data_IF_048475284485
#
_entry.id   IF_048475284485
#
_cell.length_a   1.000
_cell.length_b   1.000
_cell.length_c   1.000
_cell.angle_alpha   90.00
_cell.angle_beta   90.00
_cell.angle_gamma   90.00
#
_symmetry.space_group_name_H-M   'P 1'
#
loop_
_entity.id
_entity.type
_entity.pdbx_description
1 polymer ?
#
# COMPACT_ATOMS: atom_id res chain seq x y z
N UNK A 1 2.28 23.12 14.60
CA UNK A 1 1.83 23.00 13.22
C UNK A 1 1.39 21.64 12.35
N UNK A 2 0.43 21.29 11.92
CA UNK A 2 -0.41 20.57 11.53
C UNK A 2 0.46 19.75 10.29
N UNK A 3 1.29 19.40 10.47
CA UNK A 3 2.46 18.71 9.83
C UNK A 3 1.88 17.28 9.75
N UNK A 4 1.20 16.91 8.69
CA UNK A 4 0.86 15.09 8.89
C UNK A 4 -0.74 15.05 8.99
N UNK A 5 -1.07 13.89 9.72
CA UNK A 5 -2.77 13.90 10.14
C UNK A 5 -3.56 15.14 10.59
N UNK A 6 -5.12 15.78 10.12
CA UNK A 6 -5.48 16.69 11.07
C UNK A 6 -6.65 15.80 11.62
N UNK A 7 -7.73 16.79 12.23
CA UNK A 7 -9.00 15.74 12.99
C UNK A 7 -10.02 16.46 11.62
N UNK A 8 -9.84 17.31 10.66
CA UNK A 8 -11.23 17.38 9.67
C UNK A 8 -11.16 16.07 8.31
N UNK A 9 -11.88 15.44 8.84
CA UNK A 9 -12.32 14.24 7.94
C UNK A 9 -12.52 14.84 6.74
N UNK A 10 -12.22 15.93 5.98
CA UNK A 10 -12.36 15.96 4.01
C UNK A 10 -10.73 16.73 3.96
N UNK A 11 -10.52 16.78 5.00
CA UNK A 11 -8.61 17.35 4.52
C UNK A 11 -7.77 16.57 6.21
N UNK A 12 -7.60 15.09 5.48
CA UNK A 12 -7.30 14.25 6.43
C UNK A 12 -5.52 14.53 6.61
N UNK A 13 -5.25 15.14 5.48
CA UNK A 13 -3.40 15.10 5.73
C UNK A 13 -3.23 16.46 5.19
N UNK A 14 -2.23 17.24 5.84
CA UNK A 14 -1.98 18.21 5.32
C UNK A 14 -0.35 18.35 5.45
N UNK A 15 -0.13 19.42 4.74
CA UNK A 15 1.68 19.23 4.82
C UNK A 15 2.16 20.63 5.21
N UNK A 16 1.57 21.84 5.62
CA UNK A 16 1.46 22.97 6.43
C UNK A 16 0.63 23.48 6.96
N UNK A 17 0.85 24.10 8.20
CA UNK A 17 -0.68 25.05 8.62
C UNK A 17 -1.14 25.63 6.92
N UNK A 18 -0.46 25.99 6.75
CA UNK A 18 -0.79 27.39 5.37
C UNK A 18 -1.27 26.49 4.16
N UNK A 19 -1.23 25.42 4.20
CA UNK A 19 -1.78 24.12 3.22
C UNK A 19 -3.30 23.99 3.80
N UNK A 20 -3.33 23.66 5.15
CA UNK A 20 -4.32 23.24 5.89
C UNK A 20 -5.69 24.54 5.71
N UNK A 21 -5.05 25.58 6.04
CA UNK A 21 -6.20 26.95 5.84
C UNK A 21 -6.65 27.15 4.51
N UNK A 22 -5.81 27.06 3.62
CA UNK A 22 -6.34 26.96 2.13
C UNK A 22 -6.93 25.97 2.01
N UNK A 23 -6.81 24.77 1.99
CA UNK A 23 -7.62 23.64 1.92
C UNK A 23 -9.14 23.75 2.56
N UNK A 24 -9.27 24.55 3.80
CA UNK A 24 -9.95 24.58 4.78
C UNK A 24 -10.95 26.03 4.03
N UNK A 25 -10.34 27.39 3.49
CA UNK A 25 -10.85 27.85 2.83
C UNK A 25 -12.05 27.42 1.57
N UNK A 26 -10.39 26.74 0.66
CA UNK A 26 -11.41 26.04 -0.48
C UNK A 26 -12.76 25.00 0.06
N UNK A 27 -12.31 24.44 0.85
CA UNK A 27 -13.75 23.47 1.11
C UNK A 27 -15.34 24.64 1.45
N UNK A 28 -15.26 25.94 1.66
CA UNK A 28 -16.11 26.86 1.57
C UNK A 28 -16.24 27.20 0.61
N UNK A 29 -15.27 27.93 0.07
CA UNK A 29 -15.30 28.33 -1.32
C UNK A 29 -15.67 28.09 -2.64
N UNK A 30 -14.77 26.61 -2.83
CA UNK A 30 -14.97 26.12 -4.17
C UNK A 30 -15.91 25.35 -4.60
N UNK A 31 -16.09 25.13 -6.02
CA UNK A 31 -16.99 24.15 -6.58
C UNK A 31 -16.16 22.53 -6.15
N UNK A 32 -17.31 21.94 -6.61
CA UNK A 32 -16.85 20.30 -6.11
C UNK A 32 -15.69 19.58 -7.23
N UNK A 33 -15.64 20.28 -8.08
CA UNK A 33 -14.63 20.11 -9.13
C UNK A 33 -13.23 20.24 -8.97
N UNK A 34 -13.39 21.83 -8.27
CA UNK A 34 -12.00 22.49 -7.59
C UNK A 34 -11.63 21.84 -6.45
N UNK A 35 -12.26 21.80 -5.35
CA UNK A 35 -12.03 20.96 -4.42
C UNK A 35 -11.55 19.47 -4.52
N UNK A 36 -12.34 18.56 -5.67
CA UNK A 36 -10.88 17.41 -5.50
C UNK A 36 -9.77 17.88 -6.03
N UNK A 37 -9.66 18.65 -7.75
CA UNK A 37 -8.53 18.86 -7.52
C UNK A 37 -7.63 19.69 -6.49
N UNK A 38 -7.90 20.68 -5.62
CA UNK A 38 -7.32 20.76 -4.18
C UNK A 38 -6.94 19.65 -3.26
N UNK A 39 -7.91 18.40 -4.03
CA UNK A 39 -7.42 17.16 -2.43
C UNK A 39 -7.93 17.29 -1.30
N UNK A 40 -9.22 17.76 -1.25
CA UNK A 40 -10.32 18.25 -0.61
C UNK A 40 -11.39 17.14 -0.89
N UNK A 41 -11.85 16.41 0.29
CA UNK A 41 -12.61 15.27 0.29
C UNK A 41 -14.34 15.08 0.85
N UNK A 42 -14.57 16.18 0.12
CA UNK A 42 -15.64 16.56 1.01
C UNK A 42 -16.56 15.84 0.52
N UNK A 43 -18.21 15.45 1.31
CA UNK A 43 -19.09 14.01 0.75
C UNK A 43 -19.43 14.01 -0.67
N UNK A 44 -19.23 15.03 -1.12
CA UNK A 44 -19.78 14.66 -2.76
C UNK A 44 -18.38 14.43 -3.66
N UNK A 45 -16.97 14.61 -3.08
CA UNK A 45 -16.26 14.21 -4.05
C UNK A 45 -16.12 12.89 -3.63
N UNK A 46 -16.44 12.39 -2.00
CA UNK A 46 -16.12 11.03 -1.90
C UNK A 46 -17.38 10.30 -2.20
N UNK A 47 -18.26 10.61 -2.52
CA UNK A 47 -19.50 10.31 -3.44
C UNK A 47 -19.16 9.77 -4.84
N UNK A 48 -18.34 10.68 -5.76
CA UNK A 48 -17.93 10.63 -7.40
C UNK A 48 -16.76 9.97 -7.43
N UNK A 49 -15.95 10.23 -6.27
CA UNK A 49 -15.06 8.82 -6.00
C UNK A 49 -14.98 7.41 -6.09
N UNK A 50 -16.24 7.15 -4.99
CA UNK A 50 -16.70 5.82 -4.62
C UNK A 50 -17.96 5.64 -6.17
N UNK A 51 -18.63 5.92 -6.61
CA UNK A 51 -18.74 5.55 -8.33
C UNK A 51 -17.90 5.44 -9.14
N UNK A 52 -16.58 6.44 -9.12
CA UNK A 52 -15.82 5.49 -9.95
C UNK A 52 -15.05 4.45 -9.54
N UNK A 53 -14.72 3.97 -8.43
CA UNK A 53 -14.16 2.87 -7.90
C UNK A 53 -15.41 1.85 -8.30
N UNK A 54 -16.63 2.08 -7.87
CA UNK A 54 -17.56 0.60 -8.47
C UNK A 54 -17.61 0.33 -9.80
N UNK A 55 -17.43 1.44 -10.45
CA UNK A 55 -17.39 1.38 -12.05
C UNK A 55 -16.46 0.88 -12.66
N UNK A 56 -15.22 0.62 -11.54
CA UNK A 56 -13.71 0.21 -12.11
C UNK A 56 -14.18 -1.48 -11.20
N UNK A 57 -14.50 -1.69 -10.73
CA UNK A 57 -14.98 -3.17 -9.78
C UNK A 57 -15.64 -4.21 -10.90
N UNK A 58 -16.25 -3.78 -12.24
CA UNK A 58 -16.85 -4.28 -13.06
C UNK A 58 -15.73 -4.42 -14.45
N UNK A 59 -14.55 -4.17 -14.03
CA UNK A 59 -14.05 -4.48 -15.08
C UNK A 59 -12.22 -5.09 -14.75
N UNK A 60 -12.19 -5.73 -13.45
CA UNK A 60 -10.88 -6.06 -12.72
C UNK A 60 -11.45 -7.96 -12.55
N UNK A 61 -11.75 -8.55 -13.23
CA UNK A 61 -11.42 -9.67 -13.40
C UNK A 61 -9.94 -10.07 -13.88
N UNK A 62 -9.13 -10.18 -12.61
CA UNK A 62 -7.83 -10.41 -13.28
C UNK A 62 -8.00 -12.37 -12.56
N UNK A 63 -7.84 -12.57 -14.01
CA UNK A 63 -7.87 -14.36 -13.88
C UNK A 63 -6.73 -14.76 -13.39
N UNK A 64 -6.52 -15.17 -12.33
CA UNK A 64 -5.42 -15.79 -11.71
C UNK A 64 -5.58 -17.32 -12.05
N UNK A 65 -4.46 -17.33 -13.50
CA UNK A 65 -4.32 -18.83 -13.66
C UNK A 65 -3.60 -19.21 -12.39
N UNK A 66 -4.61 -20.25 -12.02
CA UNK A 66 -4.37 -21.57 -11.05
C UNK A 66 -2.86 -22.05 -11.14
N UNK A 67 -1.85 -22.04 -10.85
CA UNK A 67 -0.95 -22.73 -11.22
C UNK A 67 -0.87 -24.18 -11.15
N UNK A 68 -0.82 -25.15 -12.04
CA UNK A 68 -1.12 -26.47 -12.46
C UNK A 68 -0.35 -27.37 -11.12
N UNK A 69 -1.37 -28.12 -10.67
CA UNK A 69 -1.22 -29.30 -9.80
C UNK A 69 0.33 -30.05 -9.79
N UNK A 70 1.20 -29.60 -8.68
CA UNK A 70 2.33 -30.28 -8.70
C UNK A 70 3.59 -29.32 -8.68
N UNK A 71 3.81 -28.12 -9.06
CA UNK A 71 4.73 -26.92 -9.22
C UNK A 71 4.45 -25.94 -7.79
N UNK A 72 4.29 -25.49 -6.65
CA UNK A 72 4.40 -25.39 -5.79
C UNK A 72 5.24 -25.29 -4.84
N UNK A 73 6.49 -26.24 -4.77
CA UNK A 73 6.92 -26.74 -3.21
C UNK A 73 8.57 -26.00 -3.90
N UNK A 74 9.00 -26.79 -5.30
CA UNK A 74 10.10 -26.31 -5.34
C UNK A 74 10.35 -24.87 -6.35
N UNK A 75 9.48 -23.84 -6.63
CA UNK A 75 9.69 -22.99 -6.86
C UNK A 75 8.91 -21.76 -6.14
N UNK A 76 8.96 -21.49 -5.20
CA UNK A 76 8.02 -20.68 -4.30
C UNK A 76 9.54 -20.31 -3.09
N UNK A 77 10.48 -19.50 -3.70
CA UNK A 77 11.48 -19.56 -2.89
C UNK A 77 11.58 -18.35 -1.57
N UNK A 78 9.78 -17.79 -1.64
CA UNK A 78 9.27 -16.56 -0.82
C UNK A 78 8.06 -17.48 0.68
N UNK A 79 8.14 -18.60 -0.02
CA UNK A 79 7.31 -19.56 0.93
C UNK A 79 7.69 -20.30 1.77
N UNK A 80 9.09 -20.22 2.12
CA UNK A 80 10.08 -20.59 3.17
C UNK A 80 11.22 -20.14 3.72
N UNK A 81 11.04 -18.39 3.21
CA UNK A 81 12.16 -17.71 3.33
C UNK A 81 11.59 -17.21 4.95
N UNK A 82 12.45 -17.82 5.90
CA UNK A 82 12.27 -17.38 7.29
C UNK A 82 13.39 -16.00 7.20
N UNK A 83 13.24 -14.87 8.18
CA UNK A 83 13.93 -13.76 8.57
C UNK A 83 15.03 -14.19 9.16
N UNK A 84 16.17 -13.47 8.62
CA UNK A 84 17.43 -13.53 9.45
C UNK A 84 17.77 -13.30 11.03
N UNK A 85 17.57 -14.19 11.75
CA UNK A 85 17.71 -14.02 13.26
C UNK A 85 18.86 -12.35 13.62
N UNK A 86 20.10 -12.90 12.73
CA UNK A 86 21.02 -12.15 13.00
C UNK A 86 20.99 -10.24 12.38
N UNK A 87 20.44 -10.51 10.98
CA UNK A 87 19.96 -9.27 10.33
C UNK A 87 18.84 -8.60 9.77
N UNK A 88 18.01 -9.48 9.97
CA UNK A 88 16.52 -8.99 9.55
C UNK A 88 16.33 -9.88 7.53
N UNK A 89 17.57 -9.65 7.38
CA UNK A 89 17.36 -10.02 5.81
C UNK A 89 16.92 -11.60 5.73
N UNK A 90 16.66 -11.11 4.37
CA UNK A 90 15.73 -12.36 3.31
C UNK A 90 16.28 -13.64 3.33
N UNK A 91 16.26 -15.08 3.92
CA UNK A 91 16.83 -16.37 4.20
C UNK A 91 16.63 -16.81 2.73
N UNK A 92 17.16 -17.46 2.06
CA UNK A 92 17.33 -18.58 0.72
C UNK A 92 17.63 -20.06 1.10
N UNK A 93 17.07 -20.86 0.69
CA UNK A 93 17.13 -22.24 0.62
C UNK A 93 18.07 -22.98 -0.42
N UNK A 94 19.53 -23.12 0.34
CA UNK A 94 20.79 -23.51 -0.22
C UNK A 94 21.29 -24.88 -0.23
N UNK A 95 20.43 -25.90 -0.91
CA UNK A 95 20.45 -27.48 -0.76
C UNK A 95 19.65 -27.99 0.35
N UNK A 96 20.42 -28.27 1.94
CA UNK A 96 19.40 -28.81 2.93
C UNK A 96 19.01 -27.58 3.90
N UNK A 97 20.56 -26.39 3.48
CA UNK A 97 20.41 -25.38 4.77
C UNK A 97 19.43 -24.02 4.13
N UNK A 98 19.52 -23.09 4.73
CA UNK A 98 19.21 -21.52 4.87
C UNK A 98 20.41 -20.45 4.46
N UNK A 99 20.06 -19.70 3.68
CA UNK A 99 21.49 -18.72 3.64
C UNK A 99 20.90 -17.27 3.71
N UNK A 100 21.21 -16.33 4.74
CA UNK A 100 21.24 -14.98 4.41
C UNK A 100 21.89 -14.79 2.86
N UNK A 101 20.96 -13.74 2.25
CA UNK A 101 22.03 -13.05 1.50
C UNK A 101 22.21 -11.48 1.79
N UNK A 102 22.21 -11.20 2.95
CA UNK A 102 22.43 -9.84 3.24
C UNK A 102 23.64 -9.82 4.08
N UNK A 103 23.38 -10.81 5.22
CA UNK A 103 24.97 -10.91 6.47
C UNK A 103 24.87 -12.39 6.43
N UNK A 104 25.11 -13.12 5.04
CA UNK A 104 25.88 -14.33 4.88
C UNK A 104 25.46 -15.92 5.54
N UNK A 105 24.77 -15.58 6.66
CA UNK A 105 24.25 -16.36 8.07
C UNK A 105 23.85 -17.73 7.07
N UNK A 106 24.20 -18.79 7.82
CA UNK A 106 23.39 -20.08 7.55
C UNK A 106 22.81 -20.51 8.56
N UNK A 107 21.88 -21.25 8.45
CA UNK A 107 20.78 -22.25 9.54
C UNK A 107 19.84 -23.51 8.72
N UNK A 108 19.88 -24.35 9.46
CA UNK A 108 19.46 -25.42 9.37
C UNK A 108 20.01 -27.13 8.57
N UNK A 109 21.86 -26.64 8.73
CA UNK A 109 22.49 -27.40 7.99
C UNK A 109 22.61 -28.81 8.60
N UNK A 110 22.08 -29.71 8.29
CA UNK A 110 22.35 -31.59 8.47
C UNK A 110 23.00 -31.85 7.45
#
# INVERSE_FOLDING_TARGET
EPSGLTNDADIRVAKSIVDYIFRWMGKKFLTTDQQEEAGILSPEVKARLAQAYSALEGKQTVEYDAPPPGQTALFNAWEDAVECARCGGRMVRTGSCYTCRDCGTNTGCS
#
